data_IF_180803071596
#
_entry.id   IF_180803071596
#
_cell.length_a   1.000
_cell.length_b   1.000
_cell.length_c   1.000
_cell.angle_alpha   90.00
_cell.angle_beta   90.00
_cell.angle_gamma   90.00
#
_symmetry.space_group_name_H-M   'P 1'
#
loop_
_entity.id
_entity.type
_entity.pdbx_description
1 polymer ?
#
# COMPACT_ATOMS: atom_id res chain seq x y z
N UNK A 1 -25.76 31.77 -21.82
CA UNK A 1 -25.11 31.24 -21.17
C UNK A 1 -23.80 31.74 -20.41
N UNK A 2 -24.23 31.95 -19.16
CA UNK A 2 -23.22 32.94 -18.61
C UNK A 2 -22.27 31.89 -18.12
N UNK A 3 -20.64 32.17 -18.63
CA UNK A 3 -19.96 31.17 -18.27
C UNK A 3 -18.81 31.55 -16.43
N UNK A 4 -19.40 30.75 -15.70
CA UNK A 4 -19.25 31.32 -14.45
C UNK A 4 -17.54 32.02 -14.14
N UNK A 5 -17.67 33.19 -13.67
CA UNK A 5 -16.47 33.84 -13.06
C UNK A 5 -15.52 33.08 -12.60
N UNK A 6 -14.28 32.80 -12.99
CA UNK A 6 -13.26 32.11 -12.89
C UNK A 6 -13.15 32.45 -10.80
N UNK A 7 -13.47 31.17 -9.77
CA UNK A 7 -12.82 31.78 -9.01
C UNK A 7 -11.66 31.81 -8.50
N UNK A 8 -11.54 33.55 -7.79
CA UNK A 8 -9.91 33.41 -7.99
C UNK A 8 -9.24 32.97 -6.30
N UNK A 9 -10.12 32.42 -5.74
CA UNK A 9 -9.45 31.59 -4.41
C UNK A 9 -9.40 29.77 -4.55
N UNK A 10 -9.70 29.45 -6.12
CA UNK A 10 -9.72 28.02 -6.80
C UNK A 10 -7.67 27.87 -7.03
N UNK A 11 -6.99 28.94 -7.00
CA UNK A 11 -5.74 29.28 -7.38
C UNK A 11 -5.17 28.99 -5.85
N UNK A 12 -5.25 29.10 -5.21
CA UNK A 12 -4.56 28.79 -3.82
C UNK A 12 -4.56 27.62 -3.26
N UNK A 13 -3.86 26.24 -4.30
CA UNK A 13 -3.66 25.26 -4.01
C UNK A 13 -3.79 25.14 -2.62
N UNK A 14 -3.86 24.40 -1.48
CA UNK A 14 -3.40 24.46 -0.42
C UNK A 14 -2.40 23.69 0.55
N UNK A 15 -1.34 23.94 0.61
CA UNK A 15 -0.26 23.34 0.73
C UNK A 15 -0.14 22.10 1.50
N UNK A 16 -1.77 22.59 2.65
CA UNK A 16 -1.75 20.80 3.32
C UNK A 16 -1.74 20.21 2.64
N UNK A 17 -2.27 19.74 1.07
CA UNK A 17 -2.59 19.15 0.32
C UNK A 17 -1.32 18.41 -0.22
N UNK A 18 0.08 18.73 -0.34
CA UNK A 18 1.18 18.13 -0.71
C UNK A 18 1.85 17.74 0.71
N UNK A 19 1.60 17.76 1.57
CA UNK A 19 1.87 17.28 3.05
C UNK A 19 1.97 15.99 3.27
N UNK A 20 1.07 15.01 2.70
CA UNK A 20 1.29 13.30 2.60
C UNK A 20 1.76 12.56 1.47
N UNK A 21 2.09 13.67 0.96
CA UNK A 21 2.87 13.30 -0.43
C UNK A 21 4.58 13.30 -0.10
N UNK A 22 4.75 14.74 0.21
CA UNK A 22 5.97 15.02 0.86
C UNK A 22 6.32 14.20 1.99
N UNK A 23 5.73 14.00 2.78
CA UNK A 23 6.23 13.06 3.77
C UNK A 23 6.62 11.42 3.91
N UNK A 24 5.50 10.82 2.89
CA UNK A 24 6.27 9.75 2.02
C UNK A 24 7.27 9.71 1.15
N UNK A 25 7.77 10.57 0.44
CA UNK A 25 8.59 11.13 -0.54
C UNK A 25 10.25 10.64 0.24
N UNK A 26 9.95 11.90 1.49
CA UNK A 26 10.84 11.78 2.53
C UNK A 26 11.27 10.42 3.12
N UNK A 27 10.43 9.77 3.31
CA UNK A 27 10.24 8.23 3.81
C UNK A 27 10.73 7.50 2.98
N UNK A 28 10.24 7.40 1.67
CA UNK A 28 10.80 6.67 0.60
C UNK A 28 12.48 6.99 0.29
N UNK A 29 12.91 8.34 0.36
CA UNK A 29 14.14 8.45 0.14
C UNK A 29 15.13 7.97 1.72
N UNK A 30 14.36 8.25 3.08
CA UNK A 30 15.31 7.46 4.12
C UNK A 30 15.58 6.05 3.68
N UNK A 31 14.52 5.37 3.08
CA UNK A 31 14.16 3.70 3.10
C UNK A 31 15.20 3.44 1.95
N UNK A 32 15.57 4.37 0.79
CA UNK A 32 16.52 4.70 -0.17
C UNK A 32 17.64 4.29 0.16
N UNK A 33 18.19 5.98 1.05
CA UNK A 33 19.57 5.99 1.87
C UNK A 33 19.69 4.48 2.72
N UNK A 34 18.84 3.76 3.50
CA UNK A 34 19.62 2.83 3.99
C UNK A 34 19.23 1.60 3.04
N UNK A 35 18.61 1.75 2.30
CA UNK A 35 19.53 0.30 1.28
C UNK A 35 20.37 -0.07 0.55
N UNK A 36 21.34 1.35 0.76
CA UNK A 36 22.69 1.18 0.24
C UNK A 36 23.45 0.45 0.70
N UNK A 37 23.22 0.51 2.33
CA UNK A 37 23.92 -0.23 3.35
C UNK A 37 23.68 -1.50 3.41
N UNK A 38 22.85 -2.34 2.72
CA UNK A 38 22.91 -3.54 2.30
C UNK A 38 24.11 -4.02 1.59
N UNK A 39 24.27 -5.52 1.32
CA UNK A 39 24.84 -6.07 0.21
C UNK A 39 24.78 -5.95 -0.74
N UNK A 40 25.53 -6.14 -2.02
CA UNK A 40 24.75 -6.15 -3.31
C UNK A 40 23.63 -7.33 -3.71
N UNK A 41 23.69 -8.59 -3.42
CA UNK A 41 22.60 -9.33 -3.25
C UNK A 41 21.71 -9.23 -2.50
N UNK A 42 21.17 -8.49 -1.43
CA UNK A 42 20.20 -8.08 -0.20
C UNK A 42 19.99 -7.04 -0.71
N UNK A 43 19.82 -5.92 -1.16
CA UNK A 43 19.45 -4.72 -2.13
C UNK A 43 18.38 -4.80 -3.04
N UNK A 44 18.33 -5.66 -3.95
CA UNK A 44 17.71 -6.23 -5.04
C UNK A 44 16.46 -5.81 -4.75
N UNK A 45 15.69 -6.48 -3.98
CA UNK A 45 14.21 -6.43 -3.56
C UNK A 45 13.85 -5.50 -2.78
N UNK A 46 14.20 -4.82 -1.64
CA UNK A 46 14.41 -3.78 -1.16
C UNK A 46 13.98 -1.99 -2.34
N UNK A 47 15.32 -2.26 -2.81
CA UNK A 47 15.24 -1.10 -4.13
C UNK A 47 14.15 -1.14 -5.20
N UNK A 48 13.68 -2.44 -5.62
CA UNK A 48 12.50 -2.79 -6.46
C UNK A 48 10.94 -2.26 -5.76
N UNK A 49 10.67 -2.44 -4.68
CA UNK A 49 9.68 -1.84 -3.86
C UNK A 49 9.66 -0.08 -3.47
N UNK A 50 11.17 -0.03 -3.21
CA UNK A 50 10.90 1.36 -3.02
C UNK A 50 11.29 2.44 -4.63
N UNK A 51 11.45 2.04 -5.45
CA UNK A 51 11.13 2.74 -7.17
C UNK A 51 10.19 2.67 -6.84
N UNK A 52 9.17 1.48 -7.07
CA UNK A 52 7.98 1.65 -7.31
C UNK A 52 7.12 2.55 -6.34
N UNK A 53 6.91 2.51 -5.35
CA UNK A 53 6.58 3.73 -4.35
C UNK A 53 6.98 5.03 -4.79
N UNK A 54 8.43 5.07 -4.86
CA UNK A 54 8.75 6.23 -5.52
C UNK A 54 7.96 6.64 -6.65
N UNK A 55 7.82 6.08 -7.76
CA UNK A 55 7.28 6.09 -8.66
C UNK A 55 5.44 6.53 -8.61
N UNK A 56 5.08 6.07 -7.71
CA UNK A 56 3.70 6.05 -7.00
C UNK A 56 2.98 7.76 -6.29
N UNK A 57 4.56 7.66 -5.86
CA UNK A 57 4.74 9.44 -5.15
C UNK A 57 4.71 10.50 -5.75
N UNK A 58 5.46 10.09 -6.84
CA UNK A 58 6.25 11.16 -7.94
C UNK A 58 4.52 11.29 -8.50
N UNK A 59 4.00 10.12 -8.85
CA UNK A 59 2.98 10.32 -9.58
C UNK A 59 1.24 11.02 -8.83
N UNK A 60 1.54 10.84 -7.43
CA UNK A 60 0.69 11.42 -6.77
C UNK A 60 1.21 12.96 -6.55
N UNK A 61 2.07 13.45 -6.62
CA UNK A 61 2.37 14.78 -6.68
C UNK A 61 2.11 15.62 -7.90
N UNK A 62 2.55 15.13 -9.06
CA UNK A 62 2.05 14.88 -10.40
C UNK A 62 0.89 15.47 -10.51
N UNK A 63 -0.16 14.56 -10.05
CA UNK A 63 -1.40 14.61 -10.23
C UNK A 63 -2.24 15.53 -9.58
N UNK A 64 -1.48 16.22 -8.28
CA UNK A 64 -2.02 17.38 -7.59
C UNK A 64 -1.29 18.62 -8.22
N UNK A 65 -0.77 18.49 -9.00
CA UNK A 65 -0.06 19.88 -10.08
C UNK A 65 -1.11 19.96 -10.72
N UNK A 66 -1.78 21.22 -11.20
CA UNK A 66 -2.61 21.60 -12.30
C UNK A 66 -2.43 21.65 -13.77
N UNK A 67 -0.88 20.70 -14.13
CA UNK A 67 -0.09 20.51 -14.65
C UNK A 67 -0.92 19.79 -16.37
N UNK A 68 -0.89 19.98 -17.59
CA UNK A 68 -1.57 19.35 -18.30
C UNK A 68 -1.30 17.82 -18.06
N UNK A 69 -0.89 16.97 -18.21
CA UNK A 69 -0.16 15.43 -17.38
C UNK A 69 -0.98 15.63 -15.85
N UNK A 70 -0.88 15.93 -15.32
CA UNK A 70 -1.87 15.70 -13.82
C UNK A 70 -3.29 15.87 -14.58
N UNK A 71 -4.25 16.61 -15.30
CA UNK A 71 -5.41 16.67 -15.45
C UNK A 71 -5.72 15.22 -16.53
N UNK A 72 -4.55 15.11 -17.56
CA UNK A 72 -4.95 13.80 -18.23
C UNK A 72 -4.86 12.38 -17.00
N UNK A 73 -3.85 12.55 -16.14
CA UNK A 73 -4.18 11.12 -15.18
C UNK A 73 -5.15 11.34 -13.75
N UNK A 74 -5.45 12.30 -13.88
CA UNK A 74 -6.23 12.45 -12.47
C UNK A 74 -7.87 11.72 -12.86
N UNK A 75 -8.89 11.44 -14.09
CA UNK A 75 -9.44 10.56 -14.33
C UNK A 75 -8.96 8.75 -13.89
N UNK A 76 -7.85 9.03 -14.24
CA UNK A 76 -7.26 7.42 -13.98
C UNK A 76 -7.55 7.13 -13.04
N UNK A 77 -6.68 7.56 -12.06
CA UNK A 77 -5.93 7.50 -10.22
C UNK A 77 -7.17 7.63 -9.74
N UNK A 78 -8.18 8.77 -10.02
CA UNK A 78 -9.40 9.33 -9.17
C UNK A 78 -10.88 8.95 -9.76
N UNK A 79 -11.39 7.81 -10.37
CA UNK A 79 -12.41 8.02 -11.32
C UNK A 79 -13.66 8.33 -10.63
N UNK A 80 -13.72 9.06 -9.37
CA UNK A 80 -14.87 9.98 -8.74
C UNK A 80 -14.82 11.59 -8.68
N UNK A 81 -13.57 11.69 -8.74
CA UNK A 81 -13.62 13.57 -8.92
C UNK A 81 -13.85 14.08 -7.28
N UNK A 82 -13.76 13.49 -6.14
CA UNK A 82 -13.64 13.96 -4.90
C UNK A 82 -12.33 13.64 -4.91
N UNK A 83 -11.37 14.98 -4.36
CA UNK A 83 -10.19 15.23 -3.84
C UNK A 83 -9.97 14.05 -2.79
N UNK A 84 -9.40 13.45 -2.39
CA UNK A 84 -8.70 12.57 -1.21
C UNK A 84 -8.46 13.57 0.05
N UNK A 85 -9.42 14.30 0.23
CA UNK A 85 -9.05 15.06 1.80
C UNK A 85 -8.96 14.26 2.52
N UNK A 86 -7.04 13.54 3.05
CA UNK A 86 -6.43 13.06 4.01
C UNK A 86 -6.96 13.77 5.54
N UNK A 87 -6.98 14.68 5.18
CA UNK A 87 -6.94 15.89 6.39
C UNK A 87 -8.09 16.91 6.62
N UNK A 88 -9.64 16.21 6.30
CA UNK A 88 -10.37 16.42 6.54
C UNK A 88 -11.43 16.47 7.68
N UNK A 89 -11.75 18.21 8.25
CA UNK A 89 -12.65 17.61 9.72
C UNK A 89 -13.69 16.77 9.78
N UNK A 90 -12.82 15.68 10.88
CA UNK A 90 -13.92 14.59 11.03
C UNK A 90 -13.19 13.03 11.25
N UNK A 91 -12.10 13.00 10.71
CA UNK A 91 -11.49 11.64 10.44
C UNK A 91 -11.00 11.24 11.98
N UNK A 92 -11.88 9.97 12.30
CA UNK A 92 -11.98 9.18 13.36
C UNK A 92 -11.02 8.88 13.55
N UNK A 93 -9.87 9.70 14.36
CA UNK A 93 -8.21 9.38 14.95
C UNK A 93 -8.21 7.77 15.22
N UNK A 94 -9.03 7.13 16.29
CA UNK A 94 -9.28 6.04 16.18
C UNK A 94 -9.15 4.67 15.36
N UNK A 95 -10.04 4.74 13.36
CA UNK A 95 -9.86 4.22 12.64
C UNK A 95 -8.43 3.94 12.32
N UNK A 96 -7.91 5.25 12.29
CA UNK A 96 -6.21 5.24 11.38
C UNK A 96 -5.41 4.30 12.56
N UNK A 97 -5.50 4.92 13.81
CA UNK A 97 -4.85 4.07 14.58
C UNK A 97 -4.84 2.27 14.86
N UNK A 98 -6.29 2.32 14.32
CA UNK A 98 -6.71 0.42 13.99
C UNK A 98 -5.98 -0.10 12.61
N UNK A 99 -5.97 0.97 11.48
CA UNK A 99 -5.84 0.47 10.58
C UNK A 99 -3.78 0.28 11.14
N UNK A 100 -3.42 1.07 11.47
CA UNK A 100 -1.68 1.07 11.40
C UNK A 100 -1.76 -0.26 12.26
N UNK A 101 -2.13 -0.18 13.80
CA UNK A 101 -2.41 -1.33 14.36
C UNK A 101 -2.26 -2.73 13.79
N UNK A 102 -3.17 -2.67 12.92
CA UNK A 102 -3.27 -3.89 12.10
C UNK A 102 -2.13 -4.23 11.48
N UNK A 103 -1.55 -3.21 10.61
CA UNK A 103 -0.65 -3.57 10.35
C UNK A 103 1.02 -4.11 10.86
N UNK A 104 0.64 -3.59 12.03
CA UNK A 104 1.65 -3.49 12.83
C UNK A 104 1.86 -5.04 13.64
N UNK A 105 0.54 -5.65 13.32
CA UNK A 105 -0.03 -6.77 14.19
C UNK A 105 0.71 -7.61 12.79
N UNK A 106 0.49 -7.51 11.61
CA UNK A 106 0.66 -8.37 10.44
C UNK A 106 2.44 -8.17 10.51
N UNK A 107 3.11 -7.38 10.26
CA UNK A 107 4.59 -7.23 10.95
C UNK A 107 5.23 -8.28 11.66
N UNK A 108 4.24 -8.56 13.04
CA UNK A 108 4.85 -9.14 14.02
C UNK A 108 4.68 -10.73 13.43
N UNK A 109 3.32 -10.80 13.08
CA UNK A 109 2.59 -12.06 12.56
C UNK A 109 3.69 -13.08 11.48
N UNK A 110 4.49 -12.10 10.74
CA UNK A 110 4.97 -12.47 9.69
C UNK A 110 7.03 -12.68 10.71
N UNK A 111 7.02 -12.10 11.38
CA UNK A 111 8.36 -12.40 12.69
C UNK A 111 7.87 -13.60 13.07
N UNK A 112 7.15 -13.59 13.92
CA UNK A 112 6.35 -14.84 14.72
C UNK A 112 6.36 -15.98 14.39
N UNK A 113 5.73 -16.22 13.10
CA UNK A 113 5.02 -17.34 12.83
C UNK A 113 5.53 -17.90 11.19
N UNK A 114 6.45 -16.85 10.70
CA UNK A 114 6.35 -17.09 9.38
C UNK A 114 5.47 -16.63 7.95
N UNK A 115 6.30 -15.83 7.08
CA UNK A 115 5.58 -15.21 6.22
C UNK A 115 4.02 -16.17 5.37
N UNK A 116 4.75 -17.53 5.30
CA UNK A 116 3.43 -18.85 5.34
C UNK A 116 2.54 -19.05 5.88
N UNK A 117 2.54 -18.83 7.09
CA UNK A 117 1.29 -19.01 7.92
C UNK A 117 0.85 -17.47 8.32
N UNK A 118 1.63 -16.25 8.27
CA UNK A 118 0.89 -15.12 8.66
C UNK A 118 0.07 -14.32 7.47
N UNK A 119 0.30 -14.74 6.36
CA UNK A 119 -0.41 -13.99 5.26
C UNK A 119 -1.62 -14.96 5.19
N UNK A 120 -1.74 -15.60 4.63
CA UNK A 120 -3.56 -16.80 5.02
C UNK A 120 -3.97 -16.37 6.10
N UNK A 121 -3.37 -16.63 7.44
CA UNK A 121 -4.14 -15.99 8.79
C UNK A 121 -4.68 -15.01 9.25
N UNK A 122 -3.43 -13.69 8.40
CA UNK A 122 -3.92 -12.14 8.69
C UNK A 122 -5.46 -12.33 7.58
N UNK A 123 -5.64 -12.55 6.32
CA UNK A 123 -5.98 -12.13 4.88
C UNK A 123 -7.41 -12.89 5.40
N UNK A 124 -7.75 -14.23 6.32
CA UNK A 124 -8.85 -14.68 7.13
C UNK A 124 -9.59 -13.55 8.00
N UNK A 125 -8.22 -13.46 8.97
CA UNK A 125 -9.23 -12.73 10.06
C UNK A 125 -9.07 -11.06 9.17
N UNK A 126 -9.32 -10.72 8.34
CA UNK A 126 -9.47 -9.32 7.53
C UNK A 126 -10.63 -9.83 7.16
N UNK A 127 -11.19 -10.49 6.22
CA UNK A 127 -12.12 -11.20 5.70
C UNK A 127 -13.62 -10.87 6.78
N UNK A 128 -13.04 -11.59 7.93
CA UNK A 128 -14.08 -12.08 8.93
C UNK A 128 -14.41 -10.81 9.83
N UNK A 129 -13.68 -9.78 9.93
CA UNK A 129 -13.64 -9.00 10.73
C UNK A 129 -14.12 -7.54 10.45
N UNK A 130 -13.43 -7.49 9.01
CA UNK A 130 -13.52 -6.06 8.20
C UNK A 130 -14.70 -6.13 6.98
N UNK A 131 -14.54 -7.41 6.34
CA UNK A 131 -15.57 -7.55 5.16
C UNK A 131 -17.07 -8.35 5.60
N UNK A 132 -16.93 -8.48 6.82
CA UNK A 132 -18.25 -9.43 7.53
C UNK A 132 -18.47 -10.73 6.64
N UNK A 133 -17.58 -11.15 5.68
CA UNK A 133 -17.99 -12.29 5.11
C UNK A 133 -18.52 -13.70 5.98
N UNK A 134 -19.14 -14.73 5.74
CA UNK A 134 -19.40 -15.81 6.47
C UNK A 134 -18.29 -16.29 6.46
N UNK A 135 -18.16 -17.13 7.42
CA UNK A 135 -16.99 -18.17 7.89
C UNK A 135 -16.52 -19.24 6.73
N UNK A 136 -17.31 -19.62 5.85
CA UNK A 136 -17.33 -20.53 4.70
C UNK A 136 -16.86 -19.92 3.71
N UNK A 137 -16.90 -18.79 3.57
CA UNK A 137 -16.43 -17.71 2.13
C UNK A 137 -14.53 -17.52 2.73
N UNK A 138 -14.46 -16.45 3.60
CA UNK A 138 -13.48 -16.48 4.55
C UNK A 138 -12.55 -17.52 4.63
N UNK A 139 -13.00 -19.19 4.56
CA UNK A 139 -11.84 -20.05 5.07
C UNK A 139 -11.69 -20.09 3.23
N UNK A 140 -12.68 -20.31 2.44
CA UNK A 140 -12.41 -20.69 0.75
C UNK A 140 -11.19 -19.50 0.45
N UNK A 141 -11.66 -18.32 0.57
CA UNK A 141 -10.27 -17.11 0.50
C UNK A 141 -9.04 -17.38 0.99
N UNK A 142 -9.03 -17.79 2.17
CA UNK A 142 -7.57 -18.49 3.10
C UNK A 142 -7.03 -19.29 1.99
N UNK A 143 -7.59 -20.55 1.77
CA UNK A 143 -7.12 -21.90 1.08
C UNK A 143 -6.98 -21.53 -0.08
N UNK A 144 -7.57 -20.46 -1.06
CA UNK A 144 -7.47 -20.08 -2.10
C UNK A 144 -6.10 -18.92 -2.19
N UNK A 145 -5.87 -18.12 -1.16
CA UNK A 145 -4.54 -17.43 -1.25
C UNK A 145 -3.13 -18.96 -0.76
N UNK A 146 -3.47 -19.62 -0.29
CA UNK A 146 -2.12 -20.21 0.19
C UNK A 146 -2.06 -21.16 -0.62
N UNK A 147 -3.20 -21.29 -1.65
CA UNK A 147 -2.51 -22.52 -2.56
C UNK A 147 -1.82 -21.33 -3.83
N UNK A 148 -2.41 -19.71 -3.83
CA UNK A 148 -1.77 -19.10 -4.13
C UNK A 148 -0.08 -18.85 -4.29
N UNK A 149 0.18 -18.65 -3.04
CA UNK A 149 1.32 -18.52 -2.45
C UNK A 149 2.32 -19.56 -2.71
N UNK A 150 1.40 -21.18 -1.97
CA UNK A 150 2.21 -22.60 -2.83
C UNK A 150 2.20 -22.16 -3.87
N UNK A 151 1.52 -22.23 -5.00
CA UNK A 151 1.75 -22.37 -6.07
C UNK A 151 2.80 -20.74 -6.90
N UNK A 152 2.92 -20.19 -6.12
CA UNK A 152 3.84 -19.03 -6.90
C UNK A 152 5.53 -19.65 -6.70
N UNK A 153 5.41 -19.59 -5.18
CA UNK A 153 6.79 -20.24 -4.49
C UNK A 153 7.36 -21.26 -5.33
N UNK A 154 6.77 -22.28 -5.29
CA UNK A 154 6.61 -23.96 -5.67
C UNK A 154 7.39 -23.82 -7.46
N UNK A 155 6.41 -23.35 -8.04
CA UNK A 155 5.90 -23.42 -9.39
C UNK A 155 6.54 -22.38 -10.33
N UNK A 156 6.91 -21.11 -9.46
CA UNK A 156 7.15 -20.03 -10.69
C UNK A 156 8.90 -19.62 -9.99
N UNK A 157 8.93 -19.46 -8.68
CA UNK A 157 10.30 -19.56 -8.17
C UNK A 157 10.77 -20.47 -7.38
N UNK A 158 10.67 -21.51 -7.83
CA UNK A 158 10.93 -22.80 -7.44
C UNK A 158 12.11 -22.96 -6.42
N UNK A 159 11.39 -22.32 -5.10
CA UNK A 159 11.97 -21.86 -3.81
C UNK A 159 11.61 -23.24 -3.36
N UNK A 160 11.90 -24.07 -2.73
CA UNK A 160 11.62 -25.17 -1.58
C UNK A 160 11.16 -24.06 0.08
N UNK A 161 9.96 -23.77 0.06
CA UNK A 161 9.41 -23.62 1.24
C UNK A 161 9.83 -24.46 2.29
N UNK A 162 9.75 -25.41 2.35
CA UNK A 162 9.79 -26.53 3.63
C UNK A 162 11.11 -26.98 3.46
N UNK A 163 12.16 -26.38 2.85
CA UNK A 163 13.61 -27.09 2.96
C UNK A 163 14.06 -26.92 4.41
N UNK A 164 13.86 -28.12 5.12
CA UNK A 164 14.10 -28.75 6.66
C UNK A 164 13.17 -28.73 7.49
N UNK A 165 12.12 -28.79 7.24
CA UNK A 165 10.95 -29.00 8.13
C UNK A 165 10.30 -30.33 8.00
N UNK A 166 9.68 -30.62 6.48
CA UNK A 166 9.15 -31.88 6.07
C UNK A 166 10.24 -32.83 5.24
N UNK A 167 11.16 -32.38 5.12
CA UNK A 167 12.26 -33.64 4.43
C UNK A 167 13.34 -32.47 4.92
N UNK A 168 14.19 -33.56 6.17
CA UNK A 168 15.90 -33.52 6.95
C UNK A 168 16.73 -33.35 5.64
#
# INVERSE_FOLDING_TARGET
>A
MIEPEPNPDAAKGDWQDYVAPLVALALALTFLALSYQLGETSRGMPLLFIYSNLAFVLLDILVRTDCVLGRVLKPLVSPGGKPMRIFGAGHKVGRECGAIAWILSFSAAILLLGMLIAIPMFASLYMLLWARFRPTKALLGAAAISAGIWLLFEGVLRVELYRGMLFP
#
